data_IF_333186725238
#
_entry.id   IF_333186725238
#
_cell.length_a   1.000
_cell.length_b   1.000
_cell.length_c   1.000
_cell.angle_alpha   90.00
_cell.angle_beta   90.00
_cell.angle_gamma   90.00
#
_symmetry.space_group_name_H-M   'P 1'
#
loop_
_entity.id
_entity.type
_entity.pdbx_description
1 polymer ?
#
# COMPACT_ATOMS: atom_id res chain seq x y z
N UNK A 1 -7.49 34.29 28.66
CA UNK A 1 -8.14 33.20 28.51
C UNK A 1 -7.97 32.72 27.35
N UNK A 2 -7.67 31.74 26.93
CA UNK A 2 -7.18 31.06 25.93
C UNK A 2 -8.51 30.98 24.67
N UNK A 3 -8.33 31.32 23.35
CA UNK A 3 -9.26 31.14 22.59
C UNK A 3 -9.47 29.76 21.76
N UNK A 4 -10.86 29.69 22.22
CA UNK A 4 -11.07 27.97 21.93
C UNK A 4 -11.11 27.71 20.14
N UNK A 5 -10.94 28.30 19.37
CA UNK A 5 -11.18 28.22 17.64
C UNK A 5 -10.16 27.99 17.12
N UNK A 6 -8.34 28.80 17.66
CA UNK A 6 -7.74 29.04 16.71
C UNK A 6 -6.86 27.88 16.42
N UNK A 7 -6.54 27.36 15.15
CA UNK A 7 -6.10 26.57 14.01
C UNK A 7 -4.91 26.60 15.61
N UNK A 8 -4.14 24.66 15.47
CA UNK A 8 -2.99 24.49 16.36
C UNK A 8 -2.39 23.80 15.46
N UNK A 9 -1.04 24.07 15.10
CA UNK A 9 0.09 23.14 14.71
C UNK A 9 0.90 22.59 15.43
N UNK A 10 1.00 21.59 15.61
CA UNK A 10 2.18 20.25 16.28
C UNK A 10 2.87 20.12 16.15
N UNK A 11 4.37 20.31 16.11
CA UNK A 11 5.12 19.20 15.48
C UNK A 11 5.43 18.05 16.39
N UNK A 12 5.55 16.74 16.15
CA UNK A 12 6.25 15.52 16.97
C UNK A 12 7.93 14.76 15.80
N UNK A 13 8.57 14.48 16.97
CA UNK A 13 9.47 14.14 16.64
C UNK A 13 9.44 12.59 15.60
N UNK A 14 8.68 12.12 16.04
CA UNK A 14 8.66 10.34 15.62
C UNK A 14 7.13 9.81 16.17
N UNK A 15 6.74 8.85 15.20
CA UNK A 15 5.15 7.78 15.20
C UNK A 15 4.91 7.88 16.55
N UNK A 16 5.76 7.30 17.67
CA UNK A 16 5.73 7.46 18.86
C UNK A 16 5.08 8.62 19.54
N UNK A 17 5.75 10.15 18.88
CA UNK A 17 4.61 11.28 19.60
C UNK A 17 3.62 11.67 18.65
N UNK A 18 3.59 11.03 17.30
CA UNK A 18 2.27 11.66 16.57
C UNK A 18 1.46 10.44 17.39
N UNK A 19 1.09 8.94 18.14
CA UNK A 19 0.04 8.63 18.71
C UNK A 19 -0.07 9.12 20.13
N UNK A 20 1.04 9.51 20.59
CA UNK A 20 0.45 10.35 21.87
C UNK A 20 -0.76 11.78 21.57
N UNK A 21 -0.24 12.26 20.74
CA UNK A 21 -1.24 13.50 19.83
C UNK A 21 -2.37 12.80 19.00
N UNK A 22 -2.48 12.20 18.87
CA UNK A 22 -3.74 11.44 18.25
C UNK A 22 -5.07 11.17 19.33
N UNK A 23 -6.29 12.16 18.77
CA UNK A 23 -7.01 12.40 19.84
C UNK A 23 -6.58 13.54 20.68
N UNK A 24 -5.95 14.16 20.32
CA UNK A 24 -5.64 15.93 20.65
C UNK A 24 -6.53 16.59 20.35
N UNK A 25 -6.77 18.28 20.83
CA UNK A 25 -7.56 19.27 19.61
C UNK A 25 -6.48 19.68 18.60
N UNK A 26 -5.19 18.98 18.80
CA UNK A 26 -4.18 19.69 17.41
C UNK A 26 -5.03 19.91 16.29
N UNK A 27 -4.86 20.93 15.30
CA UNK A 27 -5.88 21.47 14.14
C UNK A 27 -4.86 20.54 12.99
N UNK A 28 -3.80 20.31 13.31
CA UNK A 28 -2.64 19.68 12.33
C UNK A 28 -1.19 19.09 13.45
N UNK A 29 -0.80 18.13 12.84
CA UNK A 29 0.31 17.34 13.42
C UNK A 29 1.44 17.29 12.71
N UNK A 30 2.50 17.53 12.41
CA UNK A 30 4.01 17.12 11.66
C UNK A 30 4.80 16.20 12.57
N UNK A 31 5.00 15.06 11.62
CA UNK A 31 5.86 14.31 11.77
C UNK A 31 7.29 14.31 11.43
N UNK A 32 8.37 14.67 12.13
CA UNK A 32 9.57 15.31 11.37
C UNK A 32 10.40 13.94 10.71
N UNK A 33 10.41 13.32 11.19
CA UNK A 33 10.80 11.52 10.69
C UNK A 33 9.95 11.41 9.08
N UNK A 34 9.16 11.64 8.97
CA UNK A 34 8.18 11.76 7.75
C UNK A 34 8.52 13.17 7.22
N UNK A 35 8.66 14.11 7.05
CA UNK A 35 9.00 15.37 6.34
C UNK A 35 10.26 15.16 6.00
N UNK A 36 11.16 14.79 7.38
CA UNK A 36 12.76 14.41 6.25
C UNK A 36 12.42 12.97 5.14
N UNK A 37 11.76 12.02 5.21
CA UNK A 37 11.53 11.31 4.54
C UNK A 37 10.65 11.42 3.04
N UNK A 38 9.83 12.17 3.51
CA UNK A 38 9.29 12.95 1.79
C UNK A 38 9.59 14.09 0.88
N UNK A 39 11.39 14.74 2.11
CA UNK A 39 11.93 15.82 1.36
C UNK A 39 13.03 14.99 0.80
N UNK A 40 13.19 13.82 1.11
CA UNK A 40 14.26 12.47 0.48
C UNK A 40 13.47 12.51 -1.14
N UNK A 41 12.25 11.92 -1.13
CA UNK A 41 11.14 11.52 -2.03
C UNK A 41 11.07 12.75 -3.26
N UNK A 42 11.11 13.95 -2.40
CA UNK A 42 10.95 15.15 -3.94
C UNK A 42 12.37 15.04 -4.20
N UNK A 43 13.42 15.53 -3.80
CA UNK A 43 14.74 15.29 -4.72
C UNK A 43 14.69 13.93 -5.23
N UNK A 44 14.31 12.72 -5.42
CA UNK A 44 14.66 11.60 -5.55
C UNK A 44 13.82 11.76 -7.11
N UNK A 45 12.47 12.34 -6.88
CA UNK A 45 11.84 12.52 -7.79
C UNK A 45 11.64 13.10 -8.84
N UNK A 46 12.39 14.97 -8.58
CA UNK A 46 13.33 15.72 -8.85
C UNK A 46 13.98 14.87 -10.23
N UNK A 47 15.03 14.47 -9.71
CA UNK A 47 16.49 13.72 -10.46
C UNK A 47 15.35 12.72 -11.65
N UNK A 48 14.92 12.49 -11.30
CA UNK A 48 14.07 11.20 -11.88
C UNK A 48 13.32 12.57 -13.53
N UNK A 49 13.21 14.21 -13.31
CA UNK A 49 12.58 14.71 -14.21
C UNK A 49 10.90 14.68 -14.17
N UNK A 50 10.78 14.00 -13.08
CA UNK A 50 8.77 14.57 -12.74
C UNK A 50 8.77 15.76 -13.01
N UNK A 51 7.59 16.19 -13.60
CA UNK A 51 7.03 17.70 -13.58
C UNK A 51 6.66 18.17 -12.20
N UNK A 52 6.85 19.32 -11.51
CA UNK A 52 7.35 19.81 -9.92
C UNK A 52 5.80 19.61 -9.61
N UNK A 53 4.85 20.03 -10.37
CA UNK A 53 3.38 20.13 -10.04
C UNK A 53 3.14 18.84 -9.16
N UNK A 54 3.57 17.73 -10.11
CA UNK A 54 2.89 16.03 -9.85
C UNK A 54 3.88 16.35 -8.63
N UNK A 55 4.86 16.16 -8.28
CA UNK A 55 5.72 15.85 -7.05
C UNK A 55 4.47 16.72 -5.71
N UNK A 56 4.76 17.86 -6.24
CA UNK A 56 3.54 18.73 -4.88
C UNK A 56 2.66 18.22 -4.39
N UNK A 57 1.35 17.47 -5.59
CA UNK A 57 0.55 17.22 -5.54
C UNK A 57 0.31 15.76 -4.68
N UNK A 58 1.65 14.85 -5.39
CA UNK A 58 1.55 13.57 -4.47
C UNK A 58 2.06 14.00 -2.70
N UNK A 59 3.18 15.03 -2.67
CA UNK A 59 3.42 15.19 -1.24
C UNK A 59 2.37 15.73 -0.56
N UNK A 60 0.98 16.85 -0.87
CA UNK A 60 0.42 17.14 -0.63
C UNK A 60 -0.63 16.51 -0.28
N UNK A 61 -0.96 15.26 -0.93
CA UNK A 61 -1.88 14.02 -0.77
C UNK A 61 -1.47 13.32 0.16
N UNK A 62 0.07 12.97 0.84
CA UNK A 62 0.67 12.22 1.59
C UNK A 62 0.12 12.91 2.79
N UNK A 63 0.67 13.96 2.78
CA UNK A 63 0.27 14.86 4.44
C UNK A 63 -1.30 15.38 4.57
N UNK A 64 -2.40 15.28 3.59
CA UNK A 64 -3.28 15.60 4.20
C UNK A 64 -4.35 13.83 4.62
N UNK A 65 -3.43 13.26 3.83
CA UNK A 65 -3.51 11.74 4.49
C UNK A 65 -3.05 11.12 6.06
N UNK A 66 -2.51 12.25 6.98
CA UNK A 66 -1.64 12.06 7.95
C UNK A 66 -0.96 11.50 7.97
N UNK A 67 0.03 11.36 6.38
CA UNK A 67 0.85 10.51 6.35
C UNK A 67 1.16 8.93 6.28
N UNK A 68 -0.74 8.58 6.01
CA UNK A 68 -0.84 7.33 6.61
C UNK A 68 -0.59 6.32 5.23
N UNK A 69 -0.16 7.07 4.17
CA UNK A 69 0.80 6.07 2.93
C UNK A 69 2.24 5.55 3.58
N UNK A 70 2.60 6.24 4.50
CA UNK A 70 4.19 6.21 5.12
C UNK A 70 3.69 5.76 6.59
N UNK A 71 2.91 5.59 6.93
CA UNK A 71 2.37 4.75 8.35
C UNK A 71 1.87 3.33 8.48
N UNK A 72 1.97 2.72 6.89
CA UNK A 72 1.97 1.59 5.69
C UNK A 72 3.11 0.99 6.77
N UNK A 73 3.85 0.41 7.55
CA UNK A 73 4.51 -0.66 7.66
C UNK A 73 3.81 -1.67 6.58
N UNK A 74 4.89 -1.89 5.60
CA UNK A 74 4.93 -2.94 5.12
C UNK A 74 5.61 -3.73 5.58
N UNK A 75 4.51 -4.88 6.14
CA UNK A 75 5.16 -6.34 6.82
C UNK A 75 6.56 -6.83 5.94
N UNK A 76 7.77 -6.62 6.88
CA UNK A 76 8.94 -6.78 5.83
C UNK A 76 9.32 -8.69 5.72
N UNK A 77 8.63 -8.96 6.65
CA UNK A 77 8.19 -10.37 6.94
C UNK A 77 6.40 -10.32 7.14
N UNK A 78 6.25 -11.76 6.20
CA UNK A 78 4.92 -12.20 5.82
C UNK A 78 4.11 -12.73 6.84
N UNK A 79 4.78 -12.78 7.70
CA UNK A 79 4.65 -13.61 9.38
C UNK A 79 3.40 -13.07 10.18
N UNK A 80 3.42 -11.37 10.47
CA UNK A 80 2.48 -11.17 11.06
C UNK A 80 0.94 -10.19 10.22
N UNK A 81 0.19 -11.30 10.81
CA UNK A 81 -1.36 -11.39 10.18
C UNK A 81 -2.10 -10.24 11.42
N UNK A 82 -1.83 -9.91 12.36
CA UNK A 82 -2.84 -8.88 13.29
C UNK A 82 -1.62 -7.94 13.93
N UNK A 83 -2.33 -6.69 14.17
CA UNK A 83 -1.84 -5.89 15.23
C UNK A 83 -1.43 -6.67 16.53
N UNK A 84 -1.04 -5.53 17.59
CA UNK A 84 -1.08 -5.63 18.53
C UNK A 84 -2.17 -5.97 19.37
N UNK A 85 -2.68 -5.12 19.01
CA UNK A 85 -4.50 -5.02 19.55
C UNK A 85 -5.60 -5.76 18.61
N UNK A 86 -4.67 -6.91 18.13
CA UNK A 86 -5.62 -8.04 17.47
C UNK A 86 -6.40 -7.63 15.91
N UNK A 87 -5.98 -6.48 15.66
CA UNK A 87 -7.45 -6.24 14.40
C UNK A 87 -6.30 -6.97 12.82
N UNK A 88 -7.14 -7.83 11.82
CA UNK A 88 -6.03 -8.37 11.14
C UNK A 88 -5.36 -6.97 10.04
N UNK A 89 -3.86 -7.65 9.86
CA UNK A 89 -3.41 -6.79 8.99
C UNK A 89 -3.73 -7.22 7.25
N UNK A 90 -3.55 -6.11 6.62
CA UNK A 90 -3.81 -6.54 4.64
C UNK A 90 -2.21 -6.16 5.02
N UNK A 91 -1.61 -7.88 4.38
CA UNK A 91 -0.51 -7.94 3.60
C UNK A 91 -0.15 -7.93 2.04
N UNK A 92 0.34 -7.84 1.66
CA UNK A 92 1.13 -7.97 0.33
C UNK A 92 1.41 -9.38 0.24
N UNK A 93 0.98 -10.25 -0.95
CA UNK A 93 1.31 -11.46 -0.86
C UNK A 93 1.61 -11.61 -2.22
N UNK A 94 3.29 -12.35 -2.70
CA UNK A 94 3.66 -12.32 -4.13
C UNK A 94 2.94 -14.08 -4.21
N UNK A 95 2.52 -14.05 -5.71
CA UNK A 95 2.36 -15.32 -5.71
C UNK A 95 2.71 -15.97 -7.38
N UNK A 96 3.31 -16.80 -7.32
CA UNK A 96 4.38 -17.38 -8.48
C UNK A 96 3.58 -18.40 -9.17
N UNK A 97 3.11 -18.06 -10.64
CA UNK A 97 2.13 -18.61 -11.39
C UNK A 97 3.61 -19.68 -12.12
N UNK A 98 3.20 -21.18 -11.77
CA UNK A 98 3.76 -22.04 -12.25
C UNK A 98 3.10 -22.63 -12.96
N UNK A 99 3.47 -23.27 -14.38
CA UNK A 99 2.82 -23.72 -15.76
C UNK A 99 1.64 -24.30 -15.30
N UNK A 100 1.47 -25.30 -14.36
CA UNK A 100 0.11 -26.32 -13.99
C UNK A 100 -0.82 -25.06 -13.36
N UNK A 101 -0.42 -24.18 -13.17
CA UNK A 101 -1.49 -23.67 -12.46
C UNK A 101 -2.82 -23.20 -13.14
N UNK A 102 -4.37 -23.20 -12.06
CA UNK A 102 -5.64 -22.84 -12.92
C UNK A 102 -5.41 -21.46 -13.41
N UNK A 103 -4.52 -20.68 -12.97
CA UNK A 103 -4.74 -18.98 -13.12
C UNK A 103 -3.87 -18.83 -14.50
N UNK A 104 -2.76 -19.73 -15.05
CA UNK A 104 -2.29 -19.41 -16.10
C UNK A 104 -3.38 -20.11 -17.39
N UNK A 105 -3.32 -18.55 -18.19
CA UNK A 105 -4.03 -18.57 -19.45
C UNK A 105 -5.31 -17.89 -19.03
N UNK A 106 -5.52 -18.08 -17.85
CA UNK A 106 -6.79 -17.33 -17.66
C UNK A 106 -7.07 -15.72 -17.90
N UNK A 107 -7.71 -14.94 -18.14
CA UNK A 107 -7.91 -12.94 -18.21
C UNK A 107 -8.02 -12.69 -16.30
N UNK A 108 -7.14 -11.78 -16.59
CA UNK A 108 -7.09 -11.16 -14.66
C UNK A 108 -8.75 -10.79 -14.51
N UNK A 109 -9.26 -10.68 -15.45
CA UNK A 109 -10.80 -9.99 -14.98
C UNK A 109 -11.81 -11.24 -14.55
N UNK A 110 -11.14 -12.75 -14.93
CA UNK A 110 -12.00 -14.11 -14.97
C UNK A 110 -11.37 -14.37 -13.50
N UNK A 111 -10.18 -14.29 -13.24
CA UNK A 111 -9.60 -14.09 -11.69
C UNK A 111 -10.44 -13.45 -10.83
N UNK A 112 -10.40 -11.89 -11.06
CA UNK A 112 -10.73 -11.39 -9.99
C UNK A 112 -12.15 -11.24 -9.62
N UNK A 113 -12.80 -12.00 -10.15
CA UNK A 113 -14.50 -11.97 -10.07
C UNK A 113 -14.74 -13.40 -8.84
N UNK A 114 -13.88 -14.79 -8.74
CA UNK A 114 -13.30 -15.29 -8.46
C UNK A 114 -13.06 -14.92 -6.56
N UNK A 115 -12.22 -13.86 -6.78
CA UNK A 115 -11.29 -13.37 -5.46
C UNK A 115 -12.42 -12.81 -4.23
N UNK A 116 -12.62 -12.81 -3.05
CA UNK A 116 -13.36 -12.15 -2.26
C UNK A 116 -12.20 -11.56 -1.32
N UNK A 117 -12.35 -9.61 -1.04
CA UNK A 117 -11.64 -9.16 -0.38
C UNK A 117 -10.46 -8.77 -0.57
N UNK A 118 -9.65 -9.42 -1.40
CA UNK A 118 -8.51 -9.50 -2.12
C UNK A 118 -8.31 -8.49 -3.31
N UNK A 119 -7.44 -7.49 -3.23
CA UNK A 119 -6.88 -7.12 -4.99
C UNK A 119 -5.84 -7.46 -5.39
N UNK A 120 -5.67 -7.35 -6.56
CA UNK A 120 -4.31 -7.93 -7.60
C UNK A 120 -3.72 -6.19 -8.04
N UNK A 121 -2.76 -5.73 -7.01
CA UNK A 121 -1.83 -4.57 -6.85
C UNK A 121 -1.37 -4.95 -8.17
N UNK A 122 -0.67 -5.74 -8.42
CA UNK A 122 0.47 -5.91 -9.64
C UNK A 122 0.89 -7.12 -10.38
N UNK A 123 1.13 -7.36 -11.31
CA UNK A 123 1.39 -8.68 -12.19
C UNK A 123 3.12 -8.53 -12.34
N UNK A 124 3.89 -8.83 -12.10
CA UNK A 124 5.86 -8.75 -12.88
C UNK A 124 6.09 -9.86 -13.69
N UNK A 125 6.21 -9.73 -14.66
CA UNK A 125 6.43 -10.66 -15.74
C UNK A 125 7.69 -10.00 -16.36
N UNK A 126 8.93 -11.15 -15.73
CA UNK A 126 9.72 -11.03 -15.94
C UNK A 126 10.61 -9.60 -14.94
N UNK A 127 11.25 -8.88 -15.84
CA UNK A 127 11.95 -7.20 -15.44
C UNK A 127 10.90 -6.08 -15.29
N UNK A 128 9.19 -6.63 -15.87
CA UNK A 128 8.82 -5.52 -15.83
C UNK A 128 7.24 -5.66 -14.93
N UNK A 129 7.28 -4.48 -14.57
CA UNK A 129 5.85 -4.08 -13.53
C UNK A 129 4.06 -3.85 -14.12
N UNK A 130 3.58 -4.64 -14.37
CA UNK A 130 1.94 -4.22 -14.91
C UNK A 130 1.03 -3.94 -13.51
N UNK A 131 1.02 -2.59 -13.55
CA UNK A 131 -0.26 -2.21 -12.56
C UNK A 131 -1.49 -1.72 -13.05
N UNK A 132 -1.72 -1.47 -14.22
CA UNK A 132 -2.86 -1.19 -15.05
C UNK A 132 -3.35 -2.28 -16.31
N UNK A 133 -4.63 -2.90 -15.96
CA UNK A 133 -4.77 -4.43 -17.07
C UNK A 133 -5.98 -3.88 -16.90
N UNK A 134 -5.55 -4.16 -18.81
CA UNK A 134 -6.69 -4.35 -19.84
C UNK A 134 -7.67 -5.91 -18.86
N UNK A 135 -8.86 -5.21 -19.32
CA UNK A 135 -9.86 -7.01 -18.82
C UNK A 135 -9.42 -8.08 -19.63
N UNK A 136 -8.61 -8.02 -20.95
CA UNK A 136 -8.27 -8.86 -21.49
C UNK A 136 -6.96 -9.76 -20.78
N UNK A 137 -6.14 -8.73 -20.41
CA UNK A 137 -5.06 -9.19 -19.83
C UNK A 137 -4.96 -10.61 -19.21
N UNK A 138 -4.27 -11.53 -20.10
CA UNK A 138 -3.95 -12.91 -19.84
C UNK A 138 -2.59 -13.10 -18.85
N UNK A 139 -2.73 -13.69 -17.47
CA UNK A 139 -1.88 -14.12 -16.91
C UNK A 139 -1.30 -15.83 -17.86
N UNK A 140 0.23 -15.72 -17.16
CA UNK A 140 1.08 -16.60 -18.01
C UNK A 140 2.02 -17.27 -16.79
N UNK A 141 2.61 -18.48 -17.55
CA UNK A 141 3.69 -18.65 -16.63
C UNK A 141 5.08 -18.01 -16.24
N UNK A 142 5.27 -17.81 -15.07
CA UNK A 142 6.34 -17.08 -14.59
C UNK A 142 6.42 -15.63 -14.15
N UNK A 143 4.93 -15.39 -14.22
CA UNK A 143 4.28 -14.34 -13.70
C UNK A 143 4.15 -14.26 -12.25
N UNK A 144 4.54 -13.51 -11.94
CA UNK A 144 4.16 -13.26 -10.01
C UNK A 144 3.27 -11.63 -10.08
N UNK A 145 2.44 -12.76 -9.47
CA UNK A 145 1.09 -11.83 -9.13
C UNK A 145 0.82 -11.43 -7.58
N UNK A 146 0.72 -10.10 -7.47
CA UNK A 146 0.81 -8.96 -5.96
C UNK A 146 -0.39 -9.60 -5.31
N UNK A 147 -0.67 -9.57 -5.14
CA UNK A 147 -1.94 -9.74 -3.84
C UNK A 147 -2.16 -8.73 -2.66
N UNK A 148 -3.33 -8.27 -2.51
CA UNK A 148 -3.49 -7.35 -0.83
C UNK A 148 -4.63 -7.98 -0.29
N UNK A 149 -4.71 -8.09 0.50
CA UNK A 149 -5.29 -8.37 1.90
C UNK A 149 -5.26 -9.39 3.10
N UNK A 150 -6.15 -9.42 3.71
CA UNK A 150 -5.95 -10.40 5.38
C UNK A 150 -5.15 -11.54 4.99
N UNK A 151 -4.83 -12.16 5.84
CA UNK A 151 -4.38 -13.79 5.85
C UNK A 151 -5.26 -14.69 5.20
N UNK A 152 -6.32 -14.56 5.91
CA UNK A 152 -7.61 -15.70 5.45
C UNK A 152 -7.77 -15.47 4.03
N UNK A 153 -8.05 -14.34 3.91
CA UNK A 153 -8.61 -13.52 2.41
C UNK A 153 -7.33 -14.00 1.66
N UNK A 154 -6.36 -14.13 1.94
CA UNK A 154 -5.12 -14.38 0.87
C UNK A 154 -4.32 -15.81 0.76
N UNK A 155 -4.84 -17.06 2.00
CA UNK A 155 -4.92 -17.93 1.50
C UNK A 155 -6.36 -18.93 0.67
N UNK A 156 -7.75 -18.22 1.05
CA UNK A 156 -8.54 -18.62 -0.21
C UNK A 156 -8.04 -18.22 -1.87
N UNK A 157 -7.72 -16.98 -1.50
CA UNK A 157 -6.76 -16.51 -3.20
C UNK A 157 -5.80 -17.27 -3.68
N UNK A 158 -4.62 -17.55 -2.97
CA UNK A 158 -3.71 -19.14 -3.51
C UNK A 158 -4.58 -20.15 -4.05
N UNK A 159 -5.54 -20.49 -3.55
CA UNK A 159 -6.13 -21.94 -3.48
C UNK A 159 -6.82 -21.64 -4.65
N UNK A 160 -7.71 -20.52 -5.08
CA UNK A 160 -8.22 -20.25 -6.71
C UNK A 160 -6.98 -20.14 -7.58
N UNK A 161 -5.95 -19.17 -7.15
CA UNK A 161 -5.14 -19.32 -8.28
C UNK A 161 -4.53 -20.67 -8.52
N UNK A 162 -4.20 -21.79 -8.21
CA UNK A 162 -3.57 -22.96 -8.06
C UNK A 162 -4.90 -24.20 -8.36
N UNK A 163 -5.98 -23.63 -8.20
CA UNK A 163 -6.74 -24.80 -8.62
C UNK A 163 -8.44 -24.25 -8.72
N UNK A 164 -8.59 -22.85 -8.80
CA UNK A 164 -9.92 -22.65 -9.33
C UNK A 164 -11.30 -22.50 -8.92
#
# INVERSE_FOLDING_TARGET
MPCPNLPTLVRCKNEAGLAVLEGSRASHIVVETYEESLSLIYYLLRILKIPEIKILNLIDDVRKKNYRILRKNFPGSFTEDFTEEGIPLKQLRPVNLMPEMYAVGKTIEKINHQLRNVEIIAVRRDKEYYTHFKRLFKLASGDIVILYGIAEDLEEAEEIFERG
#
